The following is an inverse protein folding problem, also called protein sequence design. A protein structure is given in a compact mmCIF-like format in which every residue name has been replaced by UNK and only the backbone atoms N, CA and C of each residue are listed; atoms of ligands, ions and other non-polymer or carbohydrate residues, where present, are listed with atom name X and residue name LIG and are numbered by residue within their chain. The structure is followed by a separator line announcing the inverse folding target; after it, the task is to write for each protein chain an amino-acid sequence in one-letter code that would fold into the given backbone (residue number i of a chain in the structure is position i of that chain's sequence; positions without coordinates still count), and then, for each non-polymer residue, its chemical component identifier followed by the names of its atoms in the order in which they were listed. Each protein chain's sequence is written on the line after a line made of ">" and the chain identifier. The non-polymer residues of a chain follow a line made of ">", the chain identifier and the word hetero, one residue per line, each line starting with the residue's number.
data_IF_064875670989
#
_entry.id   IF_064875670989
#
_cell.length_a   1.000
_cell.length_b   1.000
_cell.length_c   1.000
_cell.angle_alpha   90.00
_cell.angle_beta   90.00
_cell.angle_gamma   90.00
#
_symmetry.space_group_name_H-M   'P 1'
#
loop_
_entity.id
_entity.type
_entity.pdbx_description
1 polymer ?
#
# COMPACT_ATOMS: atom_id res chain seq x y z
N UNK A 1 -28.79 7.34 14.60
CA UNK A 1 -27.94 6.55 14.39
C UNK A 1 -27.35 5.94 15.52
N UNK A 2 -27.62 4.31 15.52
CA UNK A 2 -26.87 3.44 16.67
C UNK A 2 -25.32 3.28 16.01
N UNK A 3 -24.19 4.17 17.04
CA UNK A 3 -23.21 3.78 16.81
C UNK A 3 -22.62 2.75 17.13
N UNK A 4 -21.94 1.67 15.90
CA UNK A 4 -22.11 0.24 16.42
C UNK A 4 -20.16 -0.02 16.01
N UNK A 5 -19.49 -0.20 16.95
CA UNK A 5 -18.49 -0.70 17.23
C UNK A 5 -17.98 -1.98 16.29
N UNK A 6 -17.11 -1.89 15.21
CA UNK A 6 -16.81 -2.63 14.08
C UNK A 6 -15.21 -3.21 14.44
N UNK A 7 -15.46 -4.39 14.40
CA UNK A 7 -13.76 -5.14 14.63
C UNK A 7 -14.02 -5.71 13.60
N UNK A 8 -12.35 -5.94 12.94
CA UNK A 8 -11.67 -6.79 12.01
C UNK A 8 -11.00 -7.71 12.85
N UNK A 9 -11.87 -8.94 12.61
CA UNK A 9 -10.99 -10.29 13.24
C UNK A 9 -10.00 -11.21 11.98
N UNK A 10 -9.41 -11.92 12.16
CA UNK A 10 -8.33 -12.80 11.33
C UNK A 10 -9.37 -12.88 10.24
N UNK A 11 -10.39 -14.07 10.86
CA UNK A 11 -11.57 -14.55 9.48
C UNK A 11 -11.38 -13.52 8.71
N UNK A 12 -11.51 -12.42 9.04
CA UNK A 12 -12.10 -11.07 7.96
C UNK A 12 -10.55 -11.07 7.37
N UNK A 13 -9.66 -10.69 7.78
CA UNK A 13 -7.95 -10.94 7.08
C UNK A 13 -7.80 -11.90 6.17
N UNK A 14 -8.23 -12.65 6.58
CA UNK A 14 -8.08 -14.58 6.16
C UNK A 14 -9.58 -14.52 4.40
N UNK A 15 -10.35 -13.52 4.44
CA UNK A 15 -11.22 -13.57 3.66
C UNK A 15 -10.76 -12.74 2.56
N UNK A 16 -9.97 -11.40 3.08
CA UNK A 16 -9.78 -10.47 2.46
C UNK A 16 -8.19 -11.00 1.69
N UNK A 17 -7.53 -11.70 2.01
CA UNK A 17 -6.46 -12.49 1.57
C UNK A 17 -6.93 -13.47 0.03
N UNK A 18 -8.19 -14.27 0.47
CA UNK A 18 -8.60 -14.79 -0.38
C UNK A 18 -9.30 -13.94 -1.41
N UNK A 19 -10.08 -13.20 -1.53
CA UNK A 19 -10.39 -11.99 -2.36
C UNK A 19 -9.35 -11.28 -3.15
N UNK A 20 -8.25 -11.19 -2.78
CA UNK A 20 -6.89 -10.56 -3.55
C UNK A 20 -6.17 -11.32 -4.09
N UNK A 21 -6.25 -12.83 -3.64
CA UNK A 21 -6.06 -14.21 -5.05
C UNK A 21 -6.94 -14.27 -6.32
N UNK A 22 -8.34 -13.90 -6.12
CA UNK A 22 -8.99 -13.94 -6.93
C UNK A 22 -9.69 -12.64 -8.32
N UNK A 23 -8.89 -11.25 -7.46
CA UNK A 23 -8.63 -10.34 -8.13
C UNK A 23 -7.43 -10.28 -9.07
N UNK A 24 -7.67 -9.99 -10.35
CA UNK A 24 -7.11 -9.51 -11.61
C UNK A 24 -5.78 -8.77 -10.95
N UNK A 25 -5.96 -7.31 -10.37
CA UNK A 25 -4.84 -6.61 -9.35
C UNK A 25 -4.13 -7.48 -8.00
N UNK A 26 -4.46 -8.34 -8.18
CA UNK A 26 -4.07 -9.58 -6.77
C UNK A 26 -4.04 -8.45 -5.92
N UNK A 27 -4.74 -8.16 -5.70
CA UNK A 27 -6.00 -7.17 -4.55
C UNK A 27 -6.86 -6.79 -4.07
N UNK A 28 -6.90 -6.90 -2.73
CA UNK A 28 -8.58 -6.04 -2.01
C UNK A 28 -8.30 -5.13 -1.36
N UNK A 29 -9.67 -4.25 -0.82
CA UNK A 29 -9.51 -3.10 0.15
C UNK A 29 -10.55 -3.26 0.58
N UNK A 30 -10.62 -2.99 2.20
CA UNK A 30 -11.32 -2.68 2.98
C UNK A 30 -11.64 -1.60 3.46
N UNK A 31 -12.42 -0.44 3.24
CA UNK A 31 -12.77 0.76 3.48
C UNK A 31 -13.17 0.87 5.07
N UNK A 32 -12.95 1.28 5.84
CA UNK A 32 -13.72 1.25 7.28
C UNK A 32 -14.19 2.80 7.36
N UNK A 33 -13.90 3.81 6.41
CA UNK A 33 -14.44 5.37 6.54
C UNK A 33 -15.23 5.60 5.05
N UNK A 34 -15.87 6.69 5.30
CA UNK A 34 -16.40 7.60 3.96
C UNK A 34 -15.61 8.90 3.72
N UNK A 35 -15.84 8.48 2.09
CA UNK A 35 -14.60 9.61 1.70
C UNK A 35 -14.32 10.93 2.08
N UNK A 36 -15.84 12.01 2.66
CA UNK A 36 -15.23 12.87 3.32
C UNK A 36 -15.02 13.30 4.93
N UNK A 37 -14.95 12.14 5.98
CA UNK A 37 -14.45 11.93 6.79
C UNK A 37 -12.72 12.70 6.89
N UNK A 38 -12.56 13.34 7.51
CA UNK A 38 -11.11 13.15 7.88
C UNK A 38 -9.84 12.97 7.97
N UNK A 39 -10.11 11.79 8.05
CA UNK A 39 -9.12 10.51 8.42
C UNK A 39 -9.72 9.13 7.36
N UNK A 40 -9.08 8.74 6.65
CA UNK A 40 -9.37 7.65 6.14
C UNK A 40 -8.68 6.44 6.73
N UNK A 41 -9.07 5.09 6.82
CA UNK A 41 -8.78 4.05 7.38
C UNK A 41 -9.23 2.62 6.75
N UNK A 42 -8.20 2.06 5.78
CA UNK A 42 -8.86 0.79 5.04
C UNK A 42 -7.54 -0.32 5.33
N UNK A 43 -8.00 -1.77 5.20
CA UNK A 43 -7.16 -2.83 4.97
C UNK A 43 -6.98 -2.85 3.80
N UNK A 44 -5.54 -3.19 3.18
CA UNK A 44 -4.95 -3.37 2.13
C UNK A 44 -4.70 -5.01 2.12
N UNK A 45 -5.57 -5.93 1.59
CA UNK A 45 -4.86 -7.29 1.01
C UNK A 45 -4.36 -7.72 -0.21
N UNK A 46 -2.96 -8.51 -0.15
CA UNK A 46 -2.44 -7.97 -0.96
C UNK A 46 -1.73 -9.25 -1.32
N UNK A 47 -1.25 -10.17 -2.42
CA UNK A 47 -0.79 -11.04 -2.44
C UNK A 47 0.80 -10.65 -3.54
N UNK A 48 1.75 -11.64 -3.59
CA UNK A 48 2.84 -11.89 -4.55
C UNK A 48 2.37 -11.57 -5.77
N UNK A 49 3.22 -10.62 -6.58
CA UNK A 49 2.81 -10.07 -8.12
C UNK A 49 1.51 -8.95 -8.07
N UNK A 50 1.48 -8.64 -7.33
CA UNK A 50 0.50 -7.30 -6.79
C UNK A 50 1.84 -5.73 -7.19
N UNK A 51 1.25 -5.10 -8.25
CA UNK A 51 2.16 -4.09 -8.76
C UNK A 51 0.96 -2.37 -8.01
N UNK A 52 1.38 -1.22 -7.39
CA UNK A 52 0.87 -0.63 -7.48
C UNK A 52 1.83 0.40 -7.66
N UNK A 53 1.22 1.29 -8.67
CA UNK A 53 2.36 2.08 -9.17
C UNK A 53 3.02 3.34 -8.20
N UNK A 54 4.32 3.60 -8.24
CA UNK A 54 5.22 4.49 -7.03
C UNK A 54 3.96 5.92 -7.30
N UNK A 55 3.89 6.52 -6.08
CA UNK A 55 3.03 7.81 -5.54
C UNK A 55 3.38 8.37 -4.74
N UNK A 56 3.24 9.79 -4.55
CA UNK A 56 3.08 10.21 -3.68
C UNK A 56 2.10 11.25 -3.05
N UNK A 57 1.94 11.64 -1.80
CA UNK A 57 0.87 12.68 -1.06
C UNK A 57 0.99 14.29 -1.55
N UNK A 58 0.58 14.83 -1.94
CA UNK A 58 1.02 15.82 -2.65
C UNK A 58 -0.12 17.01 -3.11
N UNK A 59 -0.29 18.45 -2.60
CA UNK A 59 -0.89 19.41 -2.92
C UNK A 59 -2.74 18.61 -3.01
N UNK A 60 -3.38 18.46 -1.83
CA UNK A 60 -2.10 19.07 -0.20
C UNK A 60 -1.49 17.78 0.47
N UNK A 61 -0.43 18.14 1.03
CA UNK A 61 0.17 17.35 2.11
C UNK A 61 -0.52 16.45 2.65
N UNK A 62 -0.49 14.91 2.63
CA UNK A 62 -1.05 14.00 3.49
C UNK A 62 -0.02 12.95 4.55
N UNK A 63 -0.06 12.87 5.28
CA UNK A 63 0.44 12.06 5.92
C UNK A 63 -0.29 10.52 5.46
N UNK A 64 0.87 9.69 5.34
CA UNK A 64 0.52 7.71 5.24
C UNK A 64 1.08 7.18 6.68
N UNK A 65 0.50 5.90 7.02
CA UNK A 65 0.82 5.06 7.81
C UNK A 65 0.17 3.59 7.46
N UNK A 66 1.24 2.89 7.17
CA UNK A 66 0.97 1.46 7.17
C UNK A 66 1.40 0.39 8.58
N UNK A 67 0.42 -0.22 8.63
CA UNK A 67 0.59 -0.79 9.83
C UNK A 67 0.46 -2.64 9.31
N UNK A 68 1.40 -3.64 8.97
CA UNK A 68 0.68 -5.12 8.99
C UNK A 68 0.06 -5.31 10.09
N UNK A 69 -0.93 -6.31 9.52
CA UNK A 69 -1.81 -7.07 10.21
C UNK A 69 -1.34 -8.88 10.14
N UNK A 70 -1.04 -8.70 8.87
CA UNK A 70 -0.74 -10.22 8.58
C UNK A 70 0.54 -10.05 7.73
N UNK A 71 1.34 -11.36 7.49
CA UNK A 71 2.35 -11.71 6.09
C UNK A 71 3.06 -10.31 6.42
N UNK A 72 3.64 -10.39 4.99
CA UNK A 72 4.99 -9.97 4.94
C UNK A 72 5.12 -9.13 3.76
N UNK A 73 5.57 -7.68 3.80
CA UNK A 73 5.85 -7.02 2.41
C UNK A 73 6.68 -5.74 2.69
N UNK A 74 7.40 -5.47 1.69
CA UNK A 74 8.47 -4.09 1.69
C UNK A 74 8.10 -2.94 0.93
N UNK A 75 7.94 -1.90 1.95
CA UNK A 75 7.40 -0.73 1.07
C UNK A 75 9.03 -0.02 0.29
N UNK A 76 9.29 0.54 -0.74
CA UNK A 76 9.91 0.73 -1.09
C UNK A 76 10.17 2.86 -1.24
N UNK A 77 11.25 3.78 -1.18
CA UNK A 77 11.20 4.87 -0.96
C UNK A 77 12.16 5.03 -2.14
N UNK A 78 11.66 5.74 -3.06
CA UNK A 78 12.45 6.60 -4.04
C UNK A 78 12.47 7.95 -3.71
N UNK A 79 13.98 8.21 -4.33
CA UNK A 79 14.36 10.22 -4.62
C UNK A 79 13.73 10.29 -5.69
N UNK A 80 13.83 11.72 -5.96
CA UNK A 80 13.13 12.50 -7.16
C UNK A 80 14.08 12.36 -8.10
N UNK A 81 15.12 11.02 -8.56
CA UNK A 81 15.31 10.59 -10.03
C UNK A 81 14.75 8.94 -9.80
N UNK A 82 13.82 8.78 -9.08
CA UNK A 82 12.92 7.09 -9.41
C UNK A 82 14.09 6.52 -8.90
N UNK A 83 15.51 6.64 -8.56
CA UNK A 83 16.23 5.48 -7.62
C UNK A 83 15.68 4.92 -6.61
N UNK A 84 15.99 3.78 -5.96
CA UNK A 84 15.63 3.57 -4.46
C UNK A 84 16.45 3.84 -3.71
N UNK A 85 15.91 4.79 -2.87
CA UNK A 85 16.86 5.56 -1.44
C UNK A 85 16.71 4.84 -0.35
N UNK A 86 15.67 4.05 -0.12
CA UNK A 86 15.53 3.48 1.21
C UNK A 86 14.38 1.97 0.92
N UNK A 87 14.24 1.24 1.58
CA UNK A 87 13.79 0.42 1.73
C UNK A 87 13.36 -0.52 3.02
N UNK A 88 12.29 -0.35 3.90
CA UNK A 88 11.53 -0.82 4.89
C UNK A 88 10.55 -2.18 4.73
N UNK A 89 11.06 -3.65 4.94
CA UNK A 89 10.36 -4.65 5.22
C UNK A 89 9.49 -4.69 6.30
N UNK A 90 8.24 -4.98 6.26
CA UNK A 90 6.89 -5.18 7.40
C UNK A 90 6.75 -7.19 7.67
N UNK A 91 6.80 -6.90 8.89
CA UNK A 91 6.41 -8.42 9.11
C UNK A 91 5.19 -8.64 9.99
N UNK A 92 4.52 -9.03 10.74
CA UNK A 92 3.62 -9.48 11.21
C UNK A 92 4.16 -10.05 12.88
N UNK A 93 5.12 -11.00 12.26
CA UNK A 93 6.33 -11.52 13.31
C UNK A 93 7.57 -10.75 13.31
N UNK A 94 8.12 -9.49 11.82
CA UNK A 94 9.45 -9.26 12.47
C UNK A 94 9.52 -7.90 13.32
N UNK A 95 10.31 -7.37 13.91
CA UNK A 95 11.14 -6.62 14.26
C UNK A 95 10.08 -5.08 13.62
N UNK A 96 9.87 -4.69 12.01
CA UNK A 96 9.14 -3.78 11.81
C UNK A 96 7.74 -3.93 11.36
N UNK A 97 6.80 -3.63 11.97
CA UNK A 97 5.23 -3.55 12.25
C UNK A 97 4.80 -2.48 11.34
N UNK A 98 5.30 -1.21 11.78
CA UNK A 98 4.30 -0.27 11.19
C UNK A 98 6.05 1.01 10.29
N UNK A 99 5.18 1.77 9.31
CA UNK A 99 6.43 2.97 8.76
C UNK A 99 5.12 3.68 8.62
N UNK A 100 5.96 4.92 9.55
CA UNK A 100 5.00 6.36 8.98
C UNK A 100 5.66 7.29 7.33
N UNK A 101 4.74 7.33 6.56
CA UNK A 101 5.27 7.60 5.52
C UNK A 101 4.99 9.29 5.15
N UNK A 102 6.11 10.44 5.35
CA UNK A 102 5.92 11.68 5.45
C UNK A 102 5.02 12.12 4.07
N UNK A 103 4.32 13.41 3.67
CA UNK A 103 3.63 14.03 2.85
C UNK A 103 5.16 14.31 1.74
N UNK A 104 4.85 14.06 0.39
CA UNK A 104 5.95 13.91 -0.81
C UNK A 104 6.71 13.09 -1.06
N UNK A 105 6.89 12.23 -0.11
CA UNK A 105 7.40 10.87 -0.21
C UNK A 105 7.49 9.93 -1.56
N UNK A 106 7.96 9.62 -3.04
CA UNK A 106 7.54 8.42 -3.51
C UNK A 106 7.69 7.05 -2.94
N UNK A 107 6.70 6.59 -2.72
CA UNK A 107 6.81 4.85 -2.44
C UNK A 107 5.88 4.00 -3.38
N UNK A 108 6.39 2.70 -3.06
CA UNK A 108 5.40 1.79 -3.23
C UNK A 108 5.31 0.30 -2.43
N UNK A 109 3.93 -0.36 -2.57
CA UNK A 109 4.42 -1.78 -2.09
C UNK A 109 4.49 -2.83 -2.42
N UNK A 110 5.38 -3.56 -2.51
CA UNK A 110 5.42 -4.96 -2.77
C UNK A 110 5.13 -6.31 -2.03
N UNK A 111 4.54 -7.07 -1.91
CA UNK A 111 3.80 -7.91 -1.25
C UNK A 111 4.81 -9.59 -1.47
N UNK A 112 5.91 -9.76 -0.32
CA UNK A 112 6.58 -11.01 -0.53
C UNK A 112 5.99 -11.96 -0.03
N UNK A 113 4.67 -12.15 0.61
CA UNK A 113 4.34 -13.69 0.87
C UNK A 113 2.45 -12.70 0.94
N UNK A 114 1.38 -13.28 0.49
CA UNK A 114 -0.07 -12.98 1.23
C UNK A 114 -0.31 -12.30 2.30
N UNK A 115 -0.79 -10.68 2.46
CA UNK A 115 -0.50 -10.29 3.63
C UNK A 115 -1.60 -9.20 3.64
N UNK A 116 -1.83 -8.67 4.65
CA UNK A 116 -2.82 -7.48 4.75
C UNK A 116 -1.99 -6.07 5.66
N UNK A 117 -2.49 -4.84 5.24
CA UNK A 117 -1.77 -4.03 6.58
C UNK A 117 -3.02 -3.06 6.17
N UNK A 118 -2.97 -2.35 7.21
CA UNK A 118 -3.74 -1.17 8.07
C UNK A 118 -3.11 -0.25 7.44
N UNK A 119 -4.09 0.95 6.48
CA UNK A 119 -3.46 1.82 5.83
C UNK A 119 -4.37 2.94 6.88
N UNK A 120 -3.65 3.96 7.19
CA UNK A 120 -3.94 5.40 7.65
C UNK A 120 -3.47 6.31 6.98
N UNK A 121 -4.40 7.84 6.51
CA UNK A 121 -4.03 8.71 5.09
C UNK A 121 -4.92 9.64 5.75
N UNK A 122 -4.27 11.21 6.11
CA UNK A 122 -5.48 12.14 6.04
C UNK A 122 -6.07 12.49 5.07
N UNK A 123 -7.77 12.58 5.47
CA UNK A 123 -8.66 12.91 4.23
C UNK A 123 -9.02 14.71 4.00
N UNK A 124 -10.10 14.86 3.57
CA UNK A 124 -11.04 13.72 2.88
C UNK A 124 -10.62 12.80 1.60
N UNK A 125 -10.38 11.97 0.72
CA UNK A 125 -10.98 11.12 -0.26
C UNK A 125 -11.11 12.48 -1.24
N UNK A 126 -10.05 12.73 -2.82
CA UNK A 126 -10.49 13.91 -3.39
C UNK A 126 -9.83 12.78 -4.44
N UNK A 127 -10.40 12.12 -5.53
CA UNK A 127 -9.63 11.41 -6.85
C UNK A 127 -8.53 11.85 -7.12
N UNK A 128 -8.92 13.75 -7.59
CA UNK A 128 -7.71 13.53 -8.76
C UNK A 128 -6.64 14.23 -7.76
N UNK A 129 -6.53 14.45 -6.35
CA UNK A 129 -5.76 15.18 -5.74
C UNK A 129 -4.92 13.87 -4.86
N UNK A 130 -5.66 12.76 -4.79
CA UNK A 130 -5.17 11.34 -3.25
C UNK A 130 -4.18 11.36 -3.64
N UNK A 131 -3.12 10.82 -5.09
CA UNK A 131 -2.17 10.25 -5.57
C UNK A 131 -1.59 11.10 -6.58
N UNK A 132 -0.38 11.64 -6.48
CA UNK A 132 0.88 12.20 -7.64
C UNK A 132 1.27 10.52 -7.85
N UNK A 133 1.38 10.53 -9.11
CA UNK A 133 2.02 9.20 -9.24
C UNK A 133 3.59 9.48 -10.43
N UNK A 134 4.30 8.62 -9.67
CA UNK A 134 5.56 8.69 -10.23
C UNK A 134 5.66 9.17 -11.36
N UNK A 135 6.51 10.32 -13.05
CA UNK A 135 6.16 9.65 -13.94
C UNK A 135 7.21 9.07 -14.34
N UNK A 136 8.00 8.69 -13.52
CA UNK A 136 8.98 7.64 -13.98
C UNK A 136 8.74 5.95 -14.52
N UNK A 137 7.61 5.85 -13.77
CA UNK A 137 7.19 4.40 -13.35
C UNK A 137 5.88 4.17 -14.32
N UNK A 138 5.86 2.63 -14.91
CA UNK A 138 4.56 2.82 -15.69
C UNK A 138 3.21 2.43 -14.88
N UNK A 139 2.28 3.03 -15.53
CA UNK A 139 0.74 3.02 -14.89
C UNK A 139 0.45 1.29 -14.56
N UNK A 140 -0.41 0.52 -14.11
CA UNK A 140 -0.79 -0.34 -13.40
C UNK A 140 -1.18 -1.27 -14.68
N UNK A 141 -1.56 -0.55 -15.56
CA UNK A 141 -1.86 -1.19 -16.58
C UNK A 141 -1.16 -1.31 -17.99
N UNK A 142 -0.22 -0.70 -17.99
CA UNK A 142 0.73 -0.81 -19.01
C UNK A 142 1.77 -2.05 -19.00
N UNK A 143 2.07 -2.70 -20.49
CA UNK A 143 2.02 -3.65 -20.62
C UNK A 143 3.76 -4.07 -19.80
N UNK A 144 4.41 -2.59 -19.70
CA UNK A 144 5.59 -2.59 -18.63
C UNK A 144 5.49 -2.98 -17.21
N UNK A 145 4.70 -2.78 -16.89
CA UNK A 145 3.92 -2.78 -15.29
C UNK A 145 5.09 -4.24 -14.66
N UNK A 146 4.94 -5.12 -15.19
CA UNK A 146 5.35 -6.30 -15.01
C UNK A 146 6.91 -6.67 -14.94
N UNK A 147 6.98 -6.23 -15.78
CA UNK A 147 8.54 -6.04 -15.87
C UNK A 147 9.55 -4.71 -14.67
N UNK A 148 8.64 -3.99 -14.52
CA UNK A 148 9.26 -2.94 -13.43
C UNK A 148 9.27 -3.44 -12.30
N UNK A 149 8.03 -4.29 -11.95
CA UNK A 149 7.42 -4.66 -10.72
C UNK A 149 8.51 -5.98 -10.51
N UNK A 150 9.05 -6.66 -11.27
CA UNK A 150 10.40 -7.78 -11.30
C UNK A 150 11.56 -7.13 -11.18
N UNK A 151 11.56 -6.11 -11.28
CA UNK A 151 12.57 -5.30 -11.56
C UNK A 151 13.16 -4.88 -9.79
N UNK A 152 12.08 -4.06 -9.10
CA UNK A 152 11.88 -3.73 -7.76
C UNK A 152 12.03 -5.11 -6.77
N UNK A 153 11.18 -6.06 -7.52
CA UNK A 153 11.56 -7.24 -6.29
C UNK A 153 13.43 -7.51 -6.54
N UNK A 154 13.73 -7.51 -7.82
CA UNK A 154 15.55 -8.09 -7.72
C UNK A 154 16.14 -6.75 -7.03
N UNK A 155 15.56 -5.59 -6.70
CA UNK A 155 16.44 -4.80 -5.93
C UNK A 155 16.37 -5.32 -4.55
N UNK A 156 15.10 -5.51 -3.88
CA UNK A 156 14.58 -6.28 -2.69
C UNK A 156 15.20 -7.28 -2.37
N UNK A 157 15.50 -8.07 -3.02
CA UNK A 157 16.27 -9.51 -3.10
C UNK A 157 17.88 -9.21 -2.86
N UNK A 158 18.39 -8.11 -3.38
CA UNK A 158 20.15 -8.20 -3.61
C UNK A 158 20.61 -6.65 -2.73
N UNK A 159 19.23 -6.40 -1.58
CA UNK A 159 19.59 -4.77 -1.31
C UNK A 159 20.49 -5.18 0.74
#
# INVERSE_FOLDING_TARGET
>A
MTHTLRTITTFDIDNLIRMAKKSSRKRTILRLHEHEEPVQRMINAMIPGTYITPHKHENPDKVELFSILEGKCTVLHFDNRGEVADLITLSATGPNMVVDIPPRTYHTIIPLQPCALLEVIQGPYEAETHKSLAPWAPAEDNPKAEDYRLYLESIIHNW
#
